data_IF_796487947383
#
_entry.id   IF_796487947383
#
_cell.length_a   1.000
_cell.length_b   1.000
_cell.length_c   1.000
_cell.angle_alpha   90.00
_cell.angle_beta   90.00
_cell.angle_gamma   90.00
#
_symmetry.space_group_name_H-M   'P 1'
#
loop_
_entity.id
_entity.type
_entity.pdbx_description
1 polymer ?
#
# COMPACT_ATOMS: atom_id res chain seq x y z
N UNK A 1 -17.15 18.64 -0.74
CA UNK A 1 -15.98 17.51 -0.14
C UNK A 1 -15.33 17.99 1.09
N UNK A 2 -15.45 17.60 2.42
CA UNK A 2 -15.21 17.76 3.60
C UNK A 2 -14.39 16.60 4.28
N UNK A 3 -13.31 17.16 5.09
CA UNK A 3 -12.87 16.17 6.08
C UNK A 3 -13.40 16.44 7.58
N UNK A 4 -13.64 15.63 8.26
CA UNK A 4 -13.91 15.72 9.56
C UNK A 4 -13.20 14.52 10.23
N UNK A 5 -12.42 14.64 11.17
CA UNK A 5 -12.16 13.84 12.77
C UNK A 5 -13.07 13.46 14.00
N UNK A 6 -13.33 12.58 13.89
CA UNK A 6 -14.37 12.33 15.32
C UNK A 6 -13.40 11.39 16.60
N UNK A 7 -13.57 11.07 17.33
CA UNK A 7 -13.02 10.38 18.17
C UNK A 7 -12.11 9.45 18.30
N UNK A 8 -13.20 8.16 17.12
CA UNK A 8 -12.13 7.09 16.81
C UNK A 8 -11.78 6.86 15.46
N UNK A 9 -12.56 8.14 14.64
CA UNK A 9 -12.59 7.98 12.47
C UNK A 9 -11.96 9.05 12.03
N UNK A 10 -11.67 9.13 11.19
CA UNK A 10 -11.58 10.20 10.20
C UNK A 10 -12.32 9.84 8.57
N UNK A 11 -13.39 10.49 8.77
CA UNK A 11 -14.33 10.50 7.60
C UNK A 11 -14.34 11.78 6.39
N UNK A 12 -13.73 11.19 5.58
CA UNK A 12 -13.81 11.70 3.97
C UNK A 12 -15.01 12.01 3.26
N UNK A 13 -15.78 12.97 3.16
CA UNK A 13 -16.87 13.06 1.98
C UNK A 13 -16.68 13.34 1.07
N UNK A 14 -16.73 12.79 0.11
CA UNK A 14 -16.75 12.83 -1.49
C UNK A 14 -18.14 12.91 -2.08
N UNK A 15 -18.22 13.62 -3.43
CA UNK A 15 -19.63 13.90 -4.51
C UNK A 15 -19.60 12.48 -5.15
N UNK A 16 -20.27 12.15 -5.40
CA UNK A 16 -21.10 11.00 -6.12
C UNK A 16 -20.52 10.78 -7.29
N UNK A 17 -20.25 11.91 -7.63
CA UNK A 17 -19.10 11.68 -9.40
C UNK A 17 -18.35 11.67 -9.15
N UNK A 18 -17.30 11.39 -8.23
CA UNK A 18 -15.72 10.73 -8.48
C UNK A 18 -15.63 9.34 -8.49
N UNK A 19 -14.71 9.11 -9.44
CA UNK A 19 -14.15 7.81 -9.68
C UNK A 19 -14.24 7.19 -8.75
N UNK A 20 -14.28 5.97 -8.70
CA UNK A 20 -14.02 4.81 -7.51
C UNK A 20 -12.88 3.84 -7.65
N UNK A 21 -12.35 3.71 -8.78
CA UNK A 21 -11.29 3.10 -9.28
C UNK A 21 -9.94 3.72 -8.54
N UNK A 22 -9.96 5.27 -9.00
CA UNK A 22 -8.83 6.38 -8.09
C UNK A 22 -9.08 6.33 -6.19
N UNK A 23 -10.30 6.08 -5.96
CA UNK A 23 -10.40 5.83 -4.46
C UNK A 23 -9.85 5.08 -3.95
N UNK A 24 -9.60 3.70 -4.27
CA UNK A 24 -9.03 2.32 -3.79
C UNK A 24 -7.26 2.26 -3.74
N UNK A 25 -6.55 2.98 -4.32
CA UNK A 25 -5.05 3.78 -4.31
C UNK A 25 -5.06 4.05 -3.25
N UNK A 26 -5.70 5.66 -3.04
CA UNK A 26 -5.49 6.28 -2.07
C UNK A 26 -6.15 5.54 -0.53
N UNK A 27 -7.05 4.62 -0.33
CA UNK A 27 -7.59 3.87 0.87
C UNK A 27 -6.40 2.73 0.69
N UNK A 28 -5.89 1.97 -0.13
CA UNK A 28 -4.50 1.34 0.14
C UNK A 28 -3.30 1.86 0.62
N UNK A 29 -2.89 2.88 0.05
CA UNK A 29 -1.94 3.63 0.73
C UNK A 29 -2.40 4.50 2.12
N UNK A 30 -3.41 5.01 2.64
CA UNK A 30 -3.63 5.36 4.15
C UNK A 30 -3.56 4.01 5.23
N UNK A 31 -4.21 2.53 4.46
CA UNK A 31 -4.29 1.36 5.30
C UNK A 31 -2.21 1.07 5.59
N UNK A 32 -1.61 1.39 4.46
CA UNK A 32 -0.42 0.84 4.69
C UNK A 32 0.45 1.96 5.70
N UNK A 33 -0.28 3.52 5.48
CA UNK A 33 0.83 4.08 6.75
C UNK A 33 0.17 4.32 7.84
N UNK A 34 -0.58 3.67 8.14
CA UNK A 34 -1.40 3.18 9.52
C UNK A 34 -0.76 1.89 10.05
N UNK A 35 -0.54 1.00 9.16
CA UNK A 35 -0.17 -0.32 9.63
C UNK A 35 1.27 -0.55 9.66
N UNK A 36 1.79 0.74 9.43
CA UNK A 36 3.26 0.95 9.61
C UNK A 36 3.61 2.23 10.20
N UNK A 37 2.56 2.70 11.08
CA UNK A 37 2.97 3.54 11.65
C UNK A 37 3.75 3.89 13.13
N UNK A 38 4.20 2.64 13.79
CA UNK A 38 5.14 2.19 14.44
C UNK A 38 6.41 1.48 14.11
N UNK A 39 6.64 1.42 12.49
CA UNK A 39 7.73 0.65 12.10
C UNK A 39 8.96 1.55 12.20
N UNK A 40 10.17 1.37 12.34
CA UNK A 40 11.47 1.74 12.53
C UNK A 40 12.27 1.40 11.17
N UNK A 41 11.90 0.22 10.33
CA UNK A 41 12.50 0.22 9.45
C UNK A 41 12.42 1.26 8.02
N UNK A 42 14.09 1.25 7.60
CA UNK A 42 14.68 2.28 7.45
C UNK A 42 14.10 1.71 5.71
N UNK A 43 13.84 2.57 4.86
CA UNK A 43 13.69 2.35 3.46
C UNK A 43 14.71 1.98 2.87
N UNK A 44 16.16 1.58 3.29
CA UNK A 44 16.65 0.65 2.90
C UNK A 44 16.70 -0.90 3.57
N UNK A 45 16.69 -1.10 4.65
CA UNK A 45 15.40 -2.43 4.85
C UNK A 45 14.47 -2.73 4.22
N UNK A 46 13.96 -2.15 3.65
CA UNK A 46 12.43 -2.03 3.04
C UNK A 46 12.99 -2.73 1.77
N UNK A 47 13.96 -1.99 0.69
CA UNK A 47 14.38 -2.02 -0.14
C UNK A 47 14.96 -3.70 -0.41
N UNK A 48 15.79 -3.94 0.22
CA UNK A 48 16.74 -4.77 0.57
C UNK A 48 15.73 -6.38 0.76
N UNK A 49 14.73 -6.21 1.65
CA UNK A 49 13.39 -6.91 1.86
C UNK A 49 12.99 -7.47 0.34
N UNK A 50 12.45 -6.18 -0.43
CA UNK A 50 11.73 -6.43 -1.34
C UNK A 50 12.79 -6.88 -2.74
N UNK A 51 14.11 -6.63 -2.69
CA UNK A 51 14.84 -7.44 -3.44
C UNK A 51 14.64 -8.71 -3.42
N UNK A 52 14.58 -9.05 -2.23
CA UNK A 52 14.99 -10.61 -1.71
C UNK A 52 14.07 -11.08 -2.06
N UNK A 53 12.58 -10.84 -1.59
CA UNK A 53 11.53 -11.73 -1.60
C UNK A 53 11.58 -11.67 -3.30
N UNK A 54 12.01 -10.71 -4.37
CA UNK A 54 11.74 -10.71 -5.72
C UNK A 54 12.65 -11.75 -6.51
N UNK A 55 13.46 -11.81 -6.04
CA UNK A 55 14.63 -13.17 -6.66
C UNK A 55 14.57 -14.01 -6.09
N UNK A 56 13.54 -14.28 -5.09
CA UNK A 56 13.12 -15.71 -4.21
C UNK A 56 12.04 -16.05 -4.95
N UNK A 57 10.99 -15.26 -5.56
CA UNK A 57 9.62 -15.56 -6.19
C UNK A 57 10.64 -15.98 -8.03
N UNK A 58 11.46 -15.00 -8.13
CA UNK A 58 11.98 -15.32 -9.80
C UNK A 58 12.77 -16.81 -9.99
N UNK A 59 13.46 -17.00 -8.85
CA UNK A 59 14.42 -18.38 -8.83
C UNK A 59 13.22 -19.85 -8.91
N UNK A 60 12.12 -19.42 -8.12
CA UNK A 60 11.26 -20.58 -8.30
C UNK A 60 10.71 -20.59 -9.08
N UNK A 61 9.91 -19.41 -9.91
CA UNK A 61 9.16 -19.13 -10.80
C UNK A 61 9.71 -18.90 -12.30
N UNK A 62 11.43 -18.78 -12.37
CA UNK A 62 11.65 -18.28 -13.96
C UNK A 62 11.30 -19.84 -14.96
N UNK A 63 11.36 -20.61 -14.66
CA UNK A 63 11.12 -21.78 -15.57
C UNK A 63 9.90 -21.89 -16.06
N UNK A 64 8.86 -21.21 -15.92
CA UNK A 64 7.42 -20.63 -16.14
C UNK A 64 7.49 -19.95 -17.77
N UNK A 65 8.97 -18.94 -17.14
CA UNK A 65 8.66 -18.11 -18.55
C UNK A 65 9.82 -17.79 -19.15
N UNK A 66 11.12 -18.93 -18.76
CA UNK A 66 12.19 -18.76 -20.03
C UNK A 66 11.51 -20.64 -20.46
N UNK A 67 11.42 -20.21 -22.05
CA UNK A 67 11.29 -21.70 -22.61
C UNK A 67 12.82 -21.87 -23.86
#
# INVERSE_FOLDING_TARGET
MTIERTADEVIIRLPATVDVEGLQQIIDYLSYREATKNSQATQAQVDELAREASQGWWANNRSRFLK
#
